data_IF_148810907631
#
_entry.id   IF_148810907631
#
_cell.length_a   1.000
_cell.length_b   1.000
_cell.length_c   1.000
_cell.angle_alpha   90.00
_cell.angle_beta   90.00
_cell.angle_gamma   90.00
#
_symmetry.space_group_name_H-M   'P 1'
#
loop_
_entity.id
_entity.type
_entity.pdbx_description
1 polymer ?
#
# COMPACT_ATOMS: atom_id res chain seq x y z
N UNK A 1 -29.58 0.11 58.94
CA UNK A 1 -28.88 -0.39 59.69
C UNK A 1 -28.69 -2.00 59.59
N UNK A 2 -27.94 -2.61 58.99
CA UNK A 2 -27.08 -3.66 58.80
C UNK A 2 -25.62 -3.70 58.39
N UNK A 3 -24.99 -3.83 59.36
CA UNK A 3 -23.52 -4.30 59.65
C UNK A 3 -22.75 -4.97 58.96
N UNK A 4 -21.74 -5.38 58.87
CA UNK A 4 -20.62 -5.95 58.23
C UNK A 4 -20.13 -7.16 58.22
N UNK A 5 -19.54 -7.81 57.06
CA UNK A 5 -18.72 -9.08 57.67
C UNK A 5 -17.18 -8.61 56.26
N UNK A 6 -15.98 -7.79 56.96
CA UNK A 6 -15.01 -8.17 55.97
C UNK A 6 -14.65 -9.50 56.13
N UNK A 7 -13.86 -9.55 54.81
CA UNK A 7 -13.08 -10.76 55.01
C UNK A 7 -12.10 -10.61 53.75
N UNK A 8 -10.76 -10.58 54.84
CA UNK A 8 -8.86 -9.80 54.32
C UNK A 8 -8.73 -11.39 53.72
N UNK A 9 -8.58 -11.57 52.29
CA UNK A 9 -7.42 -12.55 52.29
C UNK A 9 -6.06 -11.85 51.58
N UNK A 10 -5.05 -11.60 52.30
CA UNK A 10 -3.96 -11.14 52.08
C UNK A 10 -2.91 -12.90 51.52
N UNK A 11 -2.16 -12.77 50.25
CA UNK A 11 -1.74 -13.96 49.74
C UNK A 11 -0.32 -13.08 49.14
N UNK A 12 0.25 -13.07 49.77
CA UNK A 12 1.96 -12.80 49.42
C UNK A 12 2.03 -14.07 48.53
N UNK A 13 2.48 -13.89 46.59
CA UNK A 13 3.63 -14.58 46.24
C UNK A 13 4.76 -13.82 45.74
N UNK A 14 6.14 -14.18 46.11
CA UNK A 14 7.12 -14.13 45.37
C UNK A 14 7.26 -13.20 44.26
N UNK A 15 8.61 -12.00 44.88
CA UNK A 15 9.60 -11.78 43.36
C UNK A 15 10.17 -12.37 42.92
N UNK A 16 10.27 -12.63 41.95
CA UNK A 16 11.00 -12.99 40.95
C UNK A 16 11.64 -12.00 39.79
N UNK A 17 12.75 -11.26 40.48
CA UNK A 17 13.22 -10.40 39.25
C UNK A 17 13.15 -10.98 37.88
N UNK A 18 12.82 -10.58 37.51
CA UNK A 18 13.65 -10.56 35.59
C UNK A 18 13.88 -8.88 35.43
N UNK A 19 14.70 -8.73 35.15
CA UNK A 19 15.62 -7.84 34.18
C UNK A 19 15.31 -8.02 32.63
N UNK A 20 13.83 -7.78 32.48
CA UNK A 20 13.42 -7.76 30.78
C UNK A 20 13.93 -6.17 30.92
N UNK A 21 15.41 -6.27 29.74
CA UNK A 21 16.14 -5.46 28.39
C UNK A 21 15.11 -4.17 28.00
N UNK A 22 15.38 -3.05 28.32
CA UNK A 22 14.41 -1.77 27.58
C UNK A 22 13.95 -2.48 26.19
N UNK A 23 12.72 -2.37 26.75
CA UNK A 23 11.54 -2.33 25.78
C UNK A 23 12.17 -2.12 23.84
N UNK A 24 12.31 -3.20 23.77
CA UNK A 24 12.32 -3.29 22.07
C UNK A 24 10.96 -2.70 21.94
N UNK A 25 11.26 -1.53 21.04
CA UNK A 25 9.86 -1.30 20.50
C UNK A 25 8.97 -2.10 19.66
N UNK A 26 7.25 -2.08 19.55
CA UNK A 26 6.74 -3.15 18.78
C UNK A 26 7.38 -2.82 17.17
N UNK A 27 8.50 -3.57 16.86
CA UNK A 27 8.44 -3.36 15.08
C UNK A 27 7.25 -3.13 14.66
N UNK A 28 6.51 -1.87 14.29
CA UNK A 28 5.39 -2.12 13.78
C UNK A 28 5.50 -2.92 12.44
N UNK A 29 4.52 -3.79 12.63
CA UNK A 29 4.24 -5.15 11.59
C UNK A 29 4.31 -4.42 10.31
N UNK A 30 4.83 -3.94 9.53
CA UNK A 30 4.21 -3.66 8.07
C UNK A 30 3.57 -4.29 7.15
N UNK A 31 2.04 -3.79 7.36
CA UNK A 31 1.09 -4.42 6.23
C UNK A 31 1.88 -5.53 5.11
N UNK A 32 1.79 -6.56 4.96
CA UNK A 32 2.64 -6.62 3.38
C UNK A 32 1.61 -6.25 1.95
N UNK A 33 2.92 -6.32 1.27
CA UNK A 33 2.24 -5.87 -0.46
C UNK A 33 1.13 -6.34 -0.72
N UNK A 34 0.38 -7.37 -0.60
CA UNK A 34 -0.58 -8.57 -0.62
C UNK A 34 -1.81 -7.79 -0.38
N UNK A 35 -1.36 -7.44 1.34
CA UNK A 35 -2.45 -6.69 2.10
C UNK A 35 -2.57 -5.38 1.86
N UNK A 36 -1.64 -4.42 1.44
CA UNK A 36 -1.61 -3.29 0.97
C UNK A 36 -2.50 -3.06 -0.05
N UNK A 37 -2.32 -3.74 -1.42
CA UNK A 37 -3.11 -4.06 -2.65
C UNK A 37 -4.70 -4.37 -2.51
N UNK A 38 -5.03 -5.51 -1.25
CA UNK A 38 -6.31 -5.95 -1.07
C UNK A 38 -6.91 -4.41 -0.24
N UNK A 39 -6.48 -4.21 0.14
CA UNK A 39 -6.92 -2.66 1.15
C UNK A 39 -7.06 -1.42 -0.27
N UNK A 40 -6.26 -1.43 -1.03
CA UNK A 40 -6.65 -0.38 -2.75
C UNK A 40 -8.17 -0.97 -2.86
N UNK A 41 -7.84 -2.50 -3.12
CA UNK A 41 -9.51 -2.80 -3.54
C UNK A 41 -10.95 -2.64 -3.15
N UNK A 42 -10.43 -2.43 -1.90
CA UNK A 42 -11.80 -2.81 -0.84
C UNK A 42 -12.14 -1.29 -0.64
N UNK A 43 -11.19 -0.21 -1.04
CA UNK A 43 -11.33 1.34 -0.25
C UNK A 43 -11.48 1.95 -1.98
N UNK A 44 -10.36 1.82 -3.05
CA UNK A 44 -10.28 2.82 -3.87
C UNK A 44 -11.54 2.02 -4.83
N UNK A 45 -11.27 0.87 -5.66
CA UNK A 45 -12.11 -0.03 -6.02
C UNK A 45 -13.04 -0.78 -5.61
N UNK A 46 -14.19 -0.20 -4.59
CA UNK A 46 -15.28 -0.68 -4.04
C UNK A 46 -16.05 -0.34 -5.18
N UNK A 47 -17.04 -1.60 -5.91
CA UNK A 47 -17.60 -1.56 -6.44
C UNK A 47 -17.41 -2.02 -8.24
N UNK A 48 -16.20 -2.01 -8.44
CA UNK A 48 -15.45 -2.41 -9.59
C UNK A 48 -15.59 -4.02 -9.76
N UNK A 49 -15.26 -4.69 -10.93
CA UNK A 49 -15.69 -6.17 -10.94
C UNK A 49 -14.37 -5.84 -11.48
N UNK A 50 -12.67 -6.47 -9.95
CA UNK A 50 -11.75 -6.48 -10.64
C UNK A 50 -11.33 -7.62 -9.41
N UNK A 51 -9.85 -7.59 -9.89
CA UNK A 51 -9.06 -9.13 -9.25
C UNK A 51 -7.49 -8.61 -9.11
N UNK A 52 -6.88 -8.30 -7.96
CA UNK A 52 -5.46 -8.52 -7.70
C UNK A 52 -4.90 -9.42 -8.21
N UNK A 53 -4.59 -9.17 -9.25
CA UNK A 53 -3.50 -10.36 -10.12
C UNK A 53 -2.41 -10.14 -9.89
N UNK A 54 -1.40 -9.23 -9.35
CA UNK A 54 0.15 -8.83 -8.73
C UNK A 54 0.33 -7.82 -7.87
N UNK A 55 1.26 -8.11 -6.67
CA UNK A 55 2.07 -7.50 -5.42
C UNK A 55 3.73 -7.55 -5.64
N UNK A 56 3.91 -6.38 -6.04
CA UNK A 56 5.61 -6.18 -5.51
C UNK A 56 5.56 -5.59 -4.85
N UNK A 57 6.71 -5.91 -3.90
CA UNK A 57 7.53 -4.97 -3.24
C UNK A 57 8.40 -4.21 -3.88
N UNK A 58 8.78 -2.82 -3.14
CA UNK A 58 10.21 -2.38 -3.98
C UNK A 58 10.32 -1.00 -3.02
N UNK A 59 11.43 -0.36 -2.92
CA UNK A 59 11.74 0.98 -2.47
C UNK A 59 11.63 2.19 -3.30
N UNK A 60 11.08 3.16 -2.52
CA UNK A 60 10.71 4.74 -3.21
C UNK A 60 11.82 4.78 -3.88
N UNK A 61 13.55 4.62 -3.77
CA UNK A 61 14.20 5.05 -5.02
C UNK A 61 14.17 3.83 -5.99
N UNK A 62 13.51 2.32 -6.11
CA UNK A 62 13.59 1.94 -7.09
C UNK A 62 12.08 2.15 -7.76
N UNK A 63 11.32 2.42 -7.29
CA UNK A 63 10.31 3.23 -7.96
C UNK A 63 10.64 4.32 -8.78
N UNK A 64 11.15 5.07 -7.95
CA UNK A 64 11.87 6.30 -8.90
C UNK A 64 12.78 6.34 -10.28
N UNK A 65 13.59 5.54 -9.53
CA UNK A 65 14.54 5.00 -11.03
C UNK A 65 13.65 4.33 -12.02
N UNK A 66 12.67 3.23 -12.14
CA UNK A 66 11.87 2.49 -12.59
C UNK A 66 11.32 3.84 -13.60
N UNK A 67 10.62 4.66 -12.97
CA UNK A 67 9.62 5.93 -13.22
C UNK A 67 10.71 6.73 -14.37
N UNK A 68 11.91 7.38 -14.03
CA UNK A 68 12.83 7.85 -14.65
C UNK A 68 13.74 7.13 -15.57
N UNK A 69 13.55 5.96 -15.58
CA UNK A 69 13.92 5.03 -16.94
C UNK A 69 13.77 5.26 -18.02
N UNK A 70 12.07 5.70 -18.09
CA UNK A 70 11.05 5.08 -19.33
C UNK A 70 10.50 3.81 -19.18
N UNK A 71 10.64 2.90 -18.33
CA UNK A 71 10.72 1.28 -18.47
C UNK A 71 9.35 1.27 -17.94
N UNK A 72 8.62 1.83 -16.89
CA UNK A 72 7.49 1.79 -16.20
C UNK A 72 6.36 1.93 -17.11
N UNK A 73 5.36 0.75 -17.23
CA UNK A 73 3.87 0.46 -17.65
C UNK A 73 3.19 1.56 -17.81
N UNK A 74 2.65 1.76 -18.98
CA UNK A 74 1.86 2.89 -19.92
C UNK A 74 2.86 3.97 -20.17
N UNK A 75 3.75 4.01 -20.58
CA UNK A 75 4.59 4.92 -20.99
C UNK A 75 4.95 6.58 -20.06
N UNK A 76 3.94 6.49 -18.99
CA UNK A 76 4.63 7.55 -18.35
C UNK A 76 6.38 7.67 -17.82
N UNK A 77 6.87 8.52 -18.38
CA UNK A 77 8.27 8.77 -17.96
C UNK A 77 8.60 10.11 -17.41
N UNK A 78 9.28 10.30 -16.32
CA UNK A 78 9.70 11.16 -15.48
C UNK A 78 11.08 11.37 -15.83
N UNK A 79 11.94 12.72 -16.11
CA UNK A 79 12.70 13.16 -16.13
C UNK A 79 13.54 12.99 -14.97
N UNK A 80 15.03 12.50 -15.58
CA UNK A 80 16.18 12.10 -14.36
C UNK A 80 15.95 13.23 -13.24
N UNK A 81 15.92 12.56 -12.08
CA UNK A 81 15.40 13.27 -10.46
C UNK A 81 13.74 13.70 -10.24
N UNK A 82 12.97 13.11 -11.45
CA UNK A 82 11.91 14.51 -11.18
C UNK A 82 10.83 13.35 -11.20
N UNK A 83 11.07 11.84 -10.97
CA UNK A 83 9.79 11.43 -9.62
C UNK A 83 9.29 11.62 -8.71
N UNK A 84 8.37 11.98 -8.10
CA UNK A 84 7.90 12.31 -7.17
C UNK A 84 8.21 11.48 -6.11
N UNK A 85 8.55 10.36 -6.33
CA UNK A 85 9.03 9.16 -4.94
C UNK A 85 10.40 9.99 -4.49
N UNK A 86 10.88 10.54 -4.94
CA UNK A 86 12.30 11.45 -4.89
C UNK A 86 12.43 12.63 -3.32
N UNK A 87 10.91 12.43 -3.21
CA UNK A 87 11.02 13.41 -2.25
C UNK A 87 10.31 12.22 -0.76
N UNK A 88 9.97 11.02 -1.14
CA UNK A 88 10.06 10.17 0.26
C UNK A 88 11.64 9.66 0.51
N UNK A 89 11.97 9.01 1.63
CA UNK A 89 12.47 8.16 2.25
C UNK A 89 13.50 7.30 1.40
N UNK A 90 14.38 6.94 0.97
CA UNK A 90 14.87 6.46 -0.25
C UNK A 90 14.44 5.04 -0.15
N UNK A 91 14.44 4.60 1.26
CA UNK A 91 14.15 3.25 1.68
C UNK A 91 12.70 2.56 1.49
N UNK A 92 12.12 3.86 1.36
CA UNK A 92 10.70 3.43 1.86
C UNK A 92 10.11 2.71 1.45
N UNK A 93 9.50 1.88 2.09
CA UNK A 93 8.42 0.36 0.91
C UNK A 93 7.82 1.31 0.34
N UNK A 94 7.39 0.78 -1.13
CA UNK A 94 6.30 0.65 -1.96
C UNK A 94 5.61 -0.27 -2.07
N UNK A 95 4.58 -0.83 -2.38
CA UNK A 95 4.01 -1.67 -2.98
C UNK A 95 3.14 -1.35 -4.66
N UNK A 96 3.46 -2.03 -5.73
CA UNK A 96 2.78 -1.97 -6.73
C UNK A 96 1.70 -3.00 -6.73
N UNK A 97 0.81 -2.48 -7.10
CA UNK A 97 -0.59 -3.17 -7.20
C UNK A 97 -1.04 -3.60 -8.61
N UNK A 98 -1.24 -4.42 -9.18
CA UNK A 98 -1.76 -5.11 -10.55
C UNK A 98 -2.94 -5.46 -10.24
N UNK A 99 -4.34 -4.93 -10.66
CA UNK A 99 -5.42 -5.44 -10.44
C UNK A 99 -5.88 -5.09 -12.41
N UNK A 100 -6.50 -6.13 -12.73
CA UNK A 100 -7.26 -6.81 -14.00
C UNK A 100 -9.07 -6.70 -13.80
N UNK A 101 -9.93 -6.31 -14.77
CA UNK A 101 -11.19 -6.23 -14.57
C UNK A 101 -11.88 -5.21 -15.54
N UNK A 102 -12.97 -4.85 -15.19
CA UNK A 102 -13.70 -3.62 -15.26
C UNK A 102 -14.05 -2.47 -14.62
N UNK A 103 -13.23 -1.32 -14.28
CA UNK A 103 -13.36 -0.21 -13.68
C UNK A 103 -14.22 0.51 -14.16
N UNK A 104 -14.91 1.34 -13.30
CA UNK A 104 -16.18 2.56 -12.98
C UNK A 104 -14.80 3.44 -13.57
N UNK A 105 -14.83 4.95 -14.49
CA UNK A 105 -14.15 6.05 -14.70
C UNK A 105 -15.09 7.27 -13.71
N UNK A 106 -14.24 7.65 -12.59
CA UNK A 106 -15.04 8.34 -11.60
C UNK A 106 -14.73 9.84 -12.20
N UNK A 107 -14.03 10.39 -12.56
CA UNK A 107 -13.40 11.73 -13.22
C UNK A 107 -14.27 12.77 -14.38
N UNK A 108 -14.60 13.75 -13.94
CA UNK A 108 -14.80 14.46 -14.67
C UNK A 108 -14.79 14.45 -16.41
N UNK A 109 -15.83 14.15 -17.17
CA UNK A 109 -15.39 14.47 -18.37
C UNK A 109 -15.85 15.47 -19.24
N UNK A 110 -14.93 16.08 -20.19
CA UNK A 110 -15.65 17.08 -21.21
C UNK A 110 -16.84 16.41 -21.66
N UNK A 111 -17.33 17.36 -22.14
CA UNK A 111 -18.95 17.40 -23.09
C UNK A 111 -18.77 16.74 -24.41
N UNK A 112 -19.50 15.54 -24.33
CA UNK A 112 -19.43 14.72 -25.31
C UNK A 112 -17.83 13.47 -25.66
N UNK A 113 -17.34 13.61 -24.14
CA UNK A 113 -16.10 12.51 -24.32
C UNK A 113 -16.90 11.18 -23.97
N UNK A 114 -15.64 10.15 -24.49
CA UNK A 114 -16.48 8.95 -24.19
C UNK A 114 -15.72 8.55 -22.69
N UNK A 115 -16.23 8.11 -22.03
CA UNK A 115 -15.87 7.57 -20.46
C UNK A 115 -14.10 6.02 -21.07
N UNK A 116 -13.06 6.23 -20.86
CA UNK A 116 -12.13 5.69 -20.98
C UNK A 116 -11.97 4.27 -20.37
N UNK A 117 -12.27 3.15 -21.09
CA UNK A 117 -11.82 1.79 -20.36
C UNK A 117 -10.54 1.24 -20.15
N UNK A 118 -10.75 0.97 -19.23
CA UNK A 118 -8.82 0.32 -18.55
C UNK A 118 -9.41 -1.17 -18.50
N UNK A 119 -8.30 -1.76 -18.50
CA UNK A 119 -8.07 -3.61 -18.84
C UNK A 119 -7.61 -3.91 -17.38
N UNK A 120 -6.42 -2.94 -17.16
CA UNK A 120 -5.93 -3.22 -16.15
C UNK A 120 -5.55 -1.81 -15.02
N UNK A 121 -5.37 -2.08 -14.29
CA UNK A 121 -4.80 -0.67 -13.38
C UNK A 121 -3.39 -0.95 -12.30
N UNK A 122 -2.15 -0.22 -12.24
CA UNK A 122 -1.04 -0.43 -11.81
C UNK A 122 -2.00 1.34 -10.32
N UNK A 123 -1.72 0.51 -9.41
CA UNK A 123 -1.46 1.32 -8.03
C UNK A 123 -0.11 1.25 -7.49
N UNK A 124 0.60 2.73 -7.25
CA UNK A 124 1.66 2.45 -6.37
C UNK A 124 1.12 3.09 -5.27
N UNK A 125 1.42 2.28 -4.04
CA UNK A 125 0.96 2.56 -2.89
C UNK A 125 2.26 2.30 -1.51
N UNK A 126 2.08 3.26 -0.67
CA UNK A 126 3.17 4.03 0.52
C UNK A 126 2.93 2.79 1.46
N UNK A 127 4.43 3.00 2.49
CA UNK A 127 4.27 1.83 3.46
C UNK A 127 2.79 1.85 4.02
N UNK A 128 2.30 3.08 4.54
CA UNK A 128 0.76 3.22 5.21
C UNK A 128 -0.46 2.94 4.46
N UNK A 129 0.03 2.49 3.08
CA UNK A 129 -1.27 2.27 2.49
C UNK A 129 -1.70 3.19 1.52
N UNK A 130 -1.26 4.68 1.63
CA UNK A 130 -1.78 5.73 0.58
C UNK A 130 -1.19 5.40 -0.45
N UNK A 131 -2.32 5.52 -1.57
CA UNK A 131 -2.33 5.72 -3.05
C UNK A 131 -1.37 6.81 -3.36
N UNK A 132 -0.31 6.39 -3.90
CA UNK A 132 0.39 7.82 -4.86
C UNK A 132 0.38 8.36 -6.22
N UNK A 133 0.20 7.23 -6.56
CA UNK A 133 0.50 7.41 -7.83
C UNK A 133 -1.19 5.85 -8.33
N UNK A 134 -1.88 6.23 -9.62
CA UNK A 134 -3.05 5.58 -10.37
C UNK A 134 -2.54 5.66 -11.83
N UNK A 135 -2.47 4.35 -12.30
CA UNK A 135 -2.07 4.77 -13.92
C UNK A 135 -3.00 3.02 -14.38
N UNK A 136 -4.24 3.11 -15.57
CA UNK A 136 -4.53 2.48 -15.85
C UNK A 136 -4.47 2.41 -17.57
N UNK A 137 -5.34 1.31 -18.33
CA UNK A 137 -4.84 1.10 -19.96
C UNK A 137 -5.39 -0.41 -20.31
N UNK A 138 -4.97 -0.73 -21.43
CA UNK A 138 -4.86 -2.32 -21.98
C UNK A 138 -3.77 -2.76 -21.05
N UNK A 139 -3.85 -4.73 -21.23
CA UNK A 139 -3.16 -5.22 -20.30
C UNK A 139 -1.73 -5.43 -21.27
N UNK A 140 -1.82 -5.00 -22.62
CA UNK A 140 -0.42 -5.07 -23.43
C UNK A 140 0.29 -3.47 -23.02
N UNK A 141 -0.60 -2.57 -22.66
CA UNK A 141 0.04 -1.26 -22.42
C UNK A 141 0.46 -1.59 -20.96
N UNK A 142 0.00 -2.07 -19.91
CA UNK A 142 0.56 -2.21 -19.30
C UNK A 142 0.82 -3.59 -18.55
N UNK A 143 1.78 -4.40 -18.77
CA UNK A 143 2.26 -5.52 -18.81
C UNK A 143 2.32 -5.65 -17.14
N UNK A 144 2.49 -6.62 -16.39
CA UNK A 144 2.71 -7.77 -15.09
C UNK A 144 4.67 -7.02 -14.76
N UNK A 145 5.23 -6.14 -14.70
CA UNK A 145 6.37 -6.03 -14.22
C UNK A 145 6.58 -5.54 -13.11
N UNK A 146 7.10 -6.29 -12.15
CA UNK A 146 8.11 -6.28 -11.26
C UNK A 146 9.12 -4.80 -11.56
N UNK A 147 8.98 -3.57 -10.33
CA UNK A 147 10.07 -2.89 -10.67
C UNK A 147 11.28 -3.07 -10.60
N UNK A 148 11.77 -3.05 -11.68
CA UNK A 148 13.34 -3.00 -11.73
C UNK A 148 14.50 -1.65 -11.37
N UNK A 149 15.60 -1.19 -10.82
CA UNK A 149 16.25 -0.64 -10.95
C UNK A 149 17.04 -0.45 -12.03
#
# INVERSE_FOLDING_TARGET
>A
MRLSFLVLSVLFVSACGHAADPSAAPLTQQATPQARCEAVQAQRLAGDQVTLVASFESTALEIAAWQESGRIPGGSHAGIGQSPLRSFPPGETIASCYFDGTFTFRWPLPQGATPPVFERMLFLVDGTGQIIQEAGGTKKLYPLVRPAA
#
